data_IF_571988503032
#
_entry.id   IF_571988503032
#
_cell.length_a   1.000
_cell.length_b   1.000
_cell.length_c   1.000
_cell.angle_alpha   90.00
_cell.angle_beta   90.00
_cell.angle_gamma   90.00
#
_symmetry.space_group_name_H-M   'P 1'
#
loop_
_entity.id
_entity.type
_entity.pdbx_description
1 polymer ?
#
# COMPACT_ATOMS: atom_id res chain seq x y z
N UNK A 1 48.77 0.31 2.60
CA UNK A 1 47.56 1.68 2.41
C UNK A 1 46.41 1.23 1.34
N UNK A 2 46.06 0.16 0.68
CA UNK A 2 45.19 -0.63 -0.25
C UNK A 2 43.68 -1.03 0.18
N UNK A 3 43.34 -1.40 1.20
CA UNK A 3 42.61 -1.94 1.79
C UNK A 3 41.32 -1.54 2.21
N UNK A 4 41.18 -0.13 2.19
CA UNK A 4 40.62 0.64 3.20
C UNK A 4 39.16 1.08 1.50
N UNK A 5 39.90 1.65 1.04
CA UNK A 5 38.95 2.06 -0.73
C UNK A 5 37.90 1.04 -1.33
N UNK A 6 38.04 -0.18 -1.25
CA UNK A 6 37.63 -1.29 -1.97
C UNK A 6 36.28 -1.50 -1.21
N UNK A 7 36.35 -1.71 0.07
CA UNK A 7 34.97 -1.75 1.03
C UNK A 7 33.70 -0.70 0.94
N UNK A 8 34.32 0.39 0.96
CA UNK A 8 33.42 1.45 0.62
C UNK A 8 32.70 1.59 -0.67
N UNK A 9 33.71 1.40 -1.54
CA UNK A 9 33.24 1.59 -3.09
C UNK A 9 32.37 0.25 -3.31
N UNK A 10 32.42 -0.99 -2.68
CA UNK A 10 31.59 -2.12 -3.02
C UNK A 10 29.97 -2.07 -2.53
N UNK A 11 30.37 -1.28 -1.17
CA UNK A 11 29.02 -1.08 -0.52
C UNK A 11 27.89 0.03 -1.30
N UNK A 12 28.98 1.22 -1.74
CA UNK A 12 27.89 2.70 -2.33
C UNK A 12 27.44 2.04 -3.66
N UNK A 13 28.81 0.77 -4.74
CA UNK A 13 28.11 0.41 -5.49
C UNK A 13 26.93 -0.40 -5.67
N UNK A 14 26.91 -1.62 -4.79
CA UNK A 14 25.62 -2.07 -4.28
C UNK A 14 24.21 -1.07 -4.12
N UNK A 15 24.46 -0.07 -3.69
CA UNK A 15 23.69 1.13 -3.08
C UNK A 15 22.75 1.32 -4.20
N UNK A 16 23.92 1.91 -5.23
CA UNK A 16 23.65 2.56 -6.42
C UNK A 16 22.82 1.64 -7.48
N UNK A 17 23.04 0.73 -7.53
CA UNK A 17 22.42 -0.57 -8.72
C UNK A 17 21.71 -1.06 -7.89
N UNK A 18 21.10 -1.10 -6.74
CA UNK A 18 19.36 -1.47 -6.17
C UNK A 18 18.55 -0.29 -6.29
N UNK A 19 19.01 1.01 -6.50
CA UNK A 19 17.79 1.85 -6.57
C UNK A 19 17.64 2.16 -8.14
N UNK A 20 18.55 1.89 -9.40
CA UNK A 20 18.56 1.61 -10.38
C UNK A 20 17.22 0.52 -11.15
N UNK A 21 17.36 -0.33 -10.49
CA UNK A 21 16.66 -1.67 -10.85
C UNK A 21 15.34 -1.79 -10.51
N UNK A 22 15.08 -0.67 -9.29
CA UNK A 22 13.41 -0.82 -8.88
C UNK A 22 12.01 -0.03 -9.98
N UNK A 23 12.50 0.27 -10.96
CA UNK A 23 11.54 1.33 -11.81
C UNK A 23 10.45 0.22 -12.62
N UNK A 24 10.87 -0.77 -12.92
CA UNK A 24 10.57 -1.53 -14.24
C UNK A 24 9.82 -3.31 -13.91
N UNK A 25 9.52 -3.43 -12.76
CA UNK A 25 9.22 -4.61 -12.34
C UNK A 25 7.75 -5.12 -12.19
N UNK A 26 6.69 -4.41 -11.79
CA UNK A 26 5.68 -4.00 -11.60
C UNK A 26 4.87 -5.00 -12.12
N UNK A 27 4.83 -5.12 -13.23
CA UNK A 27 3.59 -6.27 -13.93
C UNK A 27 4.33 -7.76 -14.59
N UNK A 28 5.24 -8.21 -13.70
CA UNK A 28 6.13 -9.62 -14.17
C UNK A 28 6.19 -10.44 -12.92
N UNK A 29 6.43 -9.78 -11.60
CA UNK A 29 6.37 -10.71 -10.62
C UNK A 29 7.47 -10.64 -9.64
N UNK A 30 7.20 -10.87 -8.05
CA UNK A 30 7.71 -10.09 -7.28
C UNK A 30 9.26 -10.51 -6.87
N UNK A 31 9.64 -9.48 -6.81
CA UNK A 31 11.04 -9.77 -6.63
C UNK A 31 11.67 -8.93 -4.98
N UNK A 32 12.66 -9.85 -4.79
CA UNK A 32 12.58 -9.93 -3.05
C UNK A 32 14.65 -9.50 -3.08
N UNK A 33 15.13 -9.12 -2.23
CA UNK A 33 17.09 -9.20 -2.04
C UNK A 33 17.01 -9.31 -0.70
N UNK A 34 17.77 -10.17 -0.16
CA UNK A 34 18.13 -10.59 0.99
C UNK A 34 19.62 -9.99 1.47
N UNK A 35 20.34 -9.50 2.57
CA UNK A 35 21.31 -9.55 2.83
C UNK A 35 21.59 -9.79 4.17
N UNK A 36 22.58 -10.87 4.43
CA UNK A 36 22.80 -11.32 5.72
C UNK A 36 24.06 -11.75 6.37
N UNK A 37 24.34 -11.70 7.59
CA UNK A 37 25.89 -12.53 8.00
C UNK A 37 25.45 -13.87 7.69
N UNK A 38 26.49 -14.60 7.41
CA UNK A 38 26.39 -16.12 7.00
C UNK A 38 27.72 -16.52 8.04
N UNK A 39 27.05 -17.37 9.01
CA UNK A 39 28.32 -18.45 9.69
C UNK A 39 27.96 -19.82 8.98
N UNK A 40 29.26 -20.39 9.19
CA UNK A 40 29.29 -21.95 8.17
C UNK A 40 29.74 -23.12 8.92
N UNK A 41 29.42 -24.13 9.11
CA UNK A 41 29.79 -25.15 10.01
C UNK A 41 30.31 -26.35 9.03
N UNK A 42 31.82 -26.52 9.02
CA UNK A 42 32.08 -27.71 8.00
C UNK A 42 31.59 -29.48 8.40
N UNK A 43 31.56 -30.17 7.18
CA UNK A 43 30.85 -31.25 7.67
C UNK A 43 32.18 -32.32 6.94
N UNK A 44 31.76 -33.61 7.49
CA UNK A 44 32.56 -34.95 7.19
C UNK A 44 34.33 -34.69 7.23
N UNK A 45 34.77 -34.76 5.88
CA UNK A 45 36.63 -34.86 6.20
C UNK A 45 36.77 -33.23 5.83
N UNK A 46 35.48 -32.45 5.70
CA UNK A 46 36.30 -31.19 5.93
C UNK A 46 36.34 -30.40 7.52
N UNK A 47 35.42 -31.34 8.21
CA UNK A 47 35.89 -30.97 9.45
C UNK A 47 36.95 -30.86 10.72
N UNK A 48 37.73 -32.06 10.24
CA UNK A 48 38.99 -32.40 10.44
C UNK A 48 39.86 -31.01 9.88
N UNK A 49 39.97 -30.56 8.69
CA UNK A 49 40.89 -29.19 8.11
C UNK A 49 40.35 -27.79 8.52
N UNK A 50 39.03 -27.12 8.27
CA UNK A 50 38.33 -26.36 8.78
C UNK A 50 38.11 -26.22 9.76
N UNK A 51 37.65 -24.98 10.52
CA UNK A 51 37.31 -24.34 11.38
C UNK A 51 35.71 -23.81 11.32
N UNK A 52 34.58 -22.90 12.45
CA UNK A 52 33.40 -22.38 12.33
C UNK A 52 34.07 -21.45 11.03
N UNK A 53 33.49 -21.19 9.82
CA UNK A 53 33.71 -19.90 9.29
C UNK A 53 32.79 -19.16 8.94
N UNK A 54 32.73 -17.71 8.85
CA UNK A 54 32.06 -16.49 8.84
C UNK A 54 32.24 -15.78 7.46
N UNK A 55 31.12 -15.16 7.49
CA UNK A 55 30.95 -13.85 6.38
C UNK A 55 29.68 -13.71 6.13
N UNK A 56 29.24 -13.40 4.75
CA UNK A 56 27.96 -12.62 4.29
C UNK A 56 27.55 -13.41 3.61
N UNK A 57 26.44 -13.09 2.67
CA UNK A 57 25.39 -13.68 1.65
C UNK A 57 24.79 -12.08 1.52
N UNK A 58 24.48 -12.38 -0.40
CA UNK A 58 23.66 -11.83 -0.70
C UNK A 58 22.85 -12.72 -1.76
N UNK A 59 21.05 -12.79 -1.31
CA UNK A 59 20.51 -13.39 -2.69
C UNK A 59 19.57 -12.57 -2.84
N UNK A 60 19.23 -12.62 -4.18
CA UNK A 60 17.88 -11.82 -4.91
C UNK A 60 17.24 -12.87 -5.48
N UNK A 61 15.57 -13.05 -5.41
CA UNK A 61 14.68 -13.85 -5.64
C UNK A 61 13.98 -12.93 -6.54
N UNK A 62 13.08 -14.16 -7.75
CA UNK A 62 12.02 -13.29 -8.30
C UNK A 62 11.27 -14.69 -8.62
N UNK A 63 10.35 -14.09 -7.85
CA UNK A 63 8.75 -14.79 -7.97
C UNK A 63 7.89 -14.53 -9.50
N UNK A 64 7.73 -15.10 -10.42
CA UNK A 64 6.78 -14.77 -11.40
C UNK A 64 5.25 -14.68 -10.83
N UNK A 65 4.63 -13.58 -11.27
CA UNK A 65 3.05 -13.83 -10.81
C UNK A 65 2.55 -14.78 -11.19
N UNK A 66 2.52 -15.38 -12.99
CA UNK A 66 1.78 -16.71 -13.00
C UNK A 66 2.12 -17.62 -11.84
N UNK A 67 3.20 -18.29 -11.63
CA UNK A 67 3.87 -19.06 -10.70
C UNK A 67 4.35 -18.60 -9.09
N UNK A 68 3.09 -18.35 -8.48
CA UNK A 68 3.18 -17.63 -7.09
C UNK A 68 3.96 -18.65 -5.92
N UNK A 69 4.13 -19.53 -6.11
CA UNK A 69 4.62 -20.85 -5.60
C UNK A 69 6.22 -20.90 -5.77
N UNK A 70 6.74 -20.50 -6.93
CA UNK A 70 8.05 -20.85 -7.74
C UNK A 70 8.82 -19.20 -7.63
N UNK A 71 9.76 -19.48 -7.37
CA UNK A 71 11.14 -18.37 -7.20
C UNK A 71 12.22 -18.79 -7.86
N UNK A 72 13.21 -17.80 -8.78
CA UNK A 72 14.12 -17.67 -8.94
C UNK A 72 15.28 -17.41 -8.19
N UNK A 73 16.60 -17.88 -7.28
CA UNK A 73 17.45 -17.29 -6.77
C UNK A 73 18.44 -17.17 -6.96
N UNK A 74 18.76 -16.24 -7.07
CA UNK A 74 20.94 -15.58 -7.47
C UNK A 74 21.21 -15.89 -6.49
N UNK A 75 22.33 -15.95 -5.97
CA UNK A 75 22.99 -15.46 -4.54
C UNK A 75 24.53 -16.05 -4.57
N UNK A 76 24.82 -14.93 -3.89
CA UNK A 76 26.62 -14.04 -4.08
C UNK A 76 27.19 -14.37 -2.56
N UNK A 77 28.43 -15.46 -1.96
CA UNK A 77 28.47 -15.47 -0.88
C UNK A 77 29.74 -15.00 -0.46
N UNK A 78 29.88 -14.93 0.35
CA UNK A 78 31.86 -14.63 0.88
C UNK A 78 31.69 -15.46 2.11
N UNK A 79 32.98 -16.12 2.33
CA UNK A 79 33.15 -16.94 3.55
C UNK A 79 34.34 -17.49 3.49
N UNK A 80 34.78 -16.68 4.95
CA UNK A 80 36.31 -17.10 5.76
C UNK A 80 36.25 -18.78 6.54
N UNK A 81 36.91 -19.68 5.96
CA UNK A 81 37.23 -20.55 6.56
C UNK A 81 38.25 -20.83 7.41
N UNK A 82 38.51 -20.21 8.62
CA UNK A 82 40.12 -21.35 9.57
C UNK A 82 40.05 -22.17 9.32
N UNK A 83 41.62 -22.58 8.85
CA UNK A 83 42.08 -23.92 8.65
C UNK A 83 42.96 -24.11 10.01
N UNK A 84 42.97 -25.50 10.22
CA UNK A 84 43.26 -26.02 11.81
C UNK A 84 44.73 -25.98 12.05
N UNK A 85 45.68 -25.64 10.65
CA UNK A 85 46.92 -26.08 10.57
C UNK A 85 47.70 -24.60 10.14
N UNK A 86 46.90 -23.31 9.41
CA UNK A 86 47.62 -22.19 8.75
C UNK A 86 46.59 -21.09 9.04
N UNK A 87 47.05 -20.02 8.39
CA UNK A 87 45.74 -19.03 8.67
C UNK A 87 44.25 -18.71 8.00
N UNK A 88 43.77 -19.31 6.93
CA UNK A 88 42.29 -19.21 6.36
C UNK A 88 42.50 -18.93 5.14
N UNK A 89 41.07 -19.64 4.37
CA UNK A 89 40.69 -19.94 3.34
C UNK A 89 39.70 -18.84 3.10
N UNK A 90 40.06 -18.30 2.22
CA UNK A 90 38.59 -16.96 1.33
C UNK A 90 37.85 -17.79 0.42
N UNK A 91 36.43 -17.78 0.62
CA UNK A 91 35.99 -18.15 -0.68
C UNK A 91 34.59 -17.18 -0.93
N UNK A 92 34.44 -17.04 -2.60
CA UNK A 92 33.48 -16.34 -3.15
C UNK A 92 32.99 -17.38 -3.67
N UNK A 93 31.62 -17.62 -3.87
CA UNK A 93 30.72 -18.31 -4.68
C UNK A 93 29.50 -17.66 -5.28
N UNK A 94 29.20 -17.80 -6.33
CA UNK A 94 28.04 -17.49 -6.96
C UNK A 94 27.21 -18.74 -7.38
N UNK A 95 25.83 -19.00 -7.22
CA UNK A 95 24.70 -19.93 -7.57
C UNK A 95 23.44 -19.49 -7.77
N UNK A 96 22.90 -20.36 -8.56
CA UNK A 96 21.66 -19.88 -9.08
C UNK A 96 21.02 -21.20 -9.55
N UNK A 97 19.39 -21.03 -8.92
CA UNK A 97 18.56 -21.97 -8.86
C UNK A 97 17.24 -21.74 -8.39
N UNK A 98 16.33 -22.92 -9.05
CA UNK A 98 15.16 -22.72 -8.22
C UNK A 98 14.77 -22.86 -7.11
N UNK A 99 13.48 -21.94 -6.38
CA UNK A 99 13.15 -22.53 -5.30
C UNK A 99 11.28 -22.29 -5.53
N UNK A 100 10.83 -22.86 -4.12
CA UNK A 100 9.08 -23.14 -4.03
C UNK A 100 9.18 -22.79 -2.24
N UNK A 101 8.64 -21.51 -2.48
CA UNK A 101 7.36 -20.47 -1.38
C UNK A 101 6.62 -20.86 -1.32
N UNK A 102 5.92 -20.52 0.23
CA UNK A 102 4.28 -20.79 1.10
C UNK A 102 4.06 -20.16 1.73
N UNK A 103 3.10 -19.43 1.92
CA UNK A 103 2.83 -18.27 3.29
C UNK A 103 2.11 -19.01 3.59
N UNK A 104 2.14 -19.59 4.75
CA UNK A 104 0.81 -19.86 5.69
C UNK A 104 -0.13 -19.18 6.56
N UNK A 105 0.54 -17.79 7.33
CA UNK A 105 -0.19 -16.68 7.47
C UNK A 105 0.21 -15.43 6.48
N UNK A 106 -0.14 -14.08 6.66
CA UNK A 106 -0.02 -13.28 5.96
C UNK A 106 1.57 -12.23 6.13
N UNK A 107 1.76 -12.38 7.19
CA UNK A 107 3.53 -12.17 7.50
C UNK A 107 4.44 -13.37 7.77
N UNK A 108 4.28 -14.60 7.30
CA UNK A 108 5.02 -15.42 7.76
C UNK A 108 5.32 -15.91 6.53
N UNK A 109 6.19 -16.33 5.70
CA UNK A 109 7.11 -17.05 4.58
C UNK A 109 8.09 -18.20 4.37
N UNK A 110 7.58 -19.36 4.00
CA UNK A 110 8.26 -20.25 4.17
C UNK A 110 8.86 -20.44 2.81
N UNK A 111 10.40 -20.76 2.63
CA UNK A 111 11.07 -21.06 1.30
C UNK A 111 12.02 -22.49 1.67
N UNK A 112 11.73 -22.77 0.60
CA UNK A 112 12.88 -24.06 0.10
C UNK A 112 13.81 -24.02 -1.19
N UNK A 113 15.20 -24.14 -1.61
CA UNK A 113 15.74 -23.87 -2.25
C UNK A 113 16.75 -24.80 -2.62
N UNK A 114 17.32 -25.26 -4.24
CA UNK A 114 18.27 -25.53 -4.48
C UNK A 114 19.06 -24.95 -5.74
N UNK A 115 20.64 -24.36 -5.61
CA UNK A 115 21.38 -23.81 -6.16
C UNK A 115 22.27 -24.59 -6.60
N UNK A 116 23.27 -23.93 -7.74
CA UNK A 116 24.15 -24.36 -8.30
C UNK A 116 24.98 -23.45 -9.36
N UNK A 117 26.09 -23.31 -8.56
CA UNK A 117 27.49 -22.44 -9.36
C UNK A 117 28.68 -23.09 -9.43
N UNK A 118 29.83 -21.78 -8.90
CA UNK A 118 30.69 -22.20 -9.15
C UNK A 118 31.52 -21.21 -7.57
N UNK A 119 32.09 -21.77 -7.17
CA UNK A 119 33.20 -20.70 -6.06
C UNK A 119 34.51 -21.00 -6.67
N UNK A 120 35.36 -19.75 -5.91
CA UNK A 120 36.83 -19.57 -5.95
C UNK A 120 37.17 -19.32 -4.60
N UNK A 121 38.07 -20.21 -4.07
CA UNK A 121 39.00 -19.95 -3.18
C UNK A 121 40.60 -19.59 -3.41
N UNK A 122 40.81 -18.58 -2.45
CA UNK A 122 42.33 -18.74 -2.21
C UNK A 122 42.33 -18.58 -0.15
N UNK A 123 43.68 -19.15 -0.51
CA UNK A 123 44.54 -19.04 0.94
C UNK A 123 45.16 -17.54 1.01
N UNK A 124 44.64 -16.88 2.37
CA UNK A 124 44.83 -15.91 3.13
C UNK A 124 46.21 -15.42 2.97
N UNK A 125 47.12 -15.97 3.69
CA UNK A 125 48.56 -15.42 3.55
C UNK A 125 49.35 -15.70 2.06
N UNK A 126 48.37 -16.04 1.05
CA UNK A 126 48.81 -15.58 -0.17
C UNK A 126 49.65 -17.10 -0.47
N UNK A 127 49.99 -18.04 -0.17
CA UNK A 127 50.39 -19.59 0.15
C UNK A 127 49.28 -19.67 -0.92
N UNK A 128 50.31 -21.38 -1.09
CA UNK A 128 48.85 -21.95 -2.30
C UNK A 128 48.39 -21.76 -3.69
N UNK A 129 48.13 -22.24 -4.46
CA UNK A 129 47.45 -21.62 -5.59
C UNK A 129 45.84 -21.59 -5.97
N UNK A 130 45.10 -20.19 -5.76
CA UNK A 130 44.14 -19.91 -6.20
C UNK A 130 43.13 -21.22 -6.84
N UNK A 131 41.84 -21.44 -6.63
CA UNK A 131 41.10 -22.57 -7.31
C UNK A 131 39.88 -22.42 -6.94
N UNK A 132 38.92 -23.29 -7.56
CA UNK A 132 38.06 -23.03 -8.04
C UNK A 132 37.10 -24.31 -8.38
N UNK A 133 35.70 -24.49 -7.98
CA UNK A 133 35.35 -25.55 -8.40
C UNK A 133 33.44 -25.71 -8.22
N UNK A 134 32.60 -26.45 -8.81
CA UNK A 134 31.16 -26.12 -8.62
C UNK A 134 30.97 -26.33 -7.35
N UNK A 135 29.92 -25.30 -6.86
CA UNK A 135 28.88 -25.33 -5.57
C UNK A 135 27.72 -25.86 -5.68
N UNK A 136 27.15 -26.52 -5.30
CA UNK A 136 25.78 -27.04 -4.79
C UNK A 136 25.26 -26.72 -3.52
N UNK A 137 23.73 -26.38 -3.29
CA UNK A 137 23.18 -25.80 -2.23
C UNK A 137 21.74 -26.36 -2.13
N UNK A 138 21.63 -26.67 -1.17
CA UNK A 138 19.74 -26.74 -0.89
C UNK A 138 19.73 -26.37 0.52
N UNK A 139 18.63 -25.12 0.51
CA UNK A 139 18.52 -24.78 1.24
C UNK A 139 16.98 -24.24 2.40
N UNK A 140 16.83 -24.03 3.47
CA UNK A 140 15.31 -23.87 3.67
C UNK A 140 15.17 -22.11 4.58
N UNK A 141 14.25 -21.32 4.85
CA UNK A 141 14.09 -20.29 5.54
C UNK A 141 12.63 -19.76 5.71
N UNK A 142 12.55 -19.45 6.77
CA UNK A 142 11.47 -19.10 7.45
C UNK A 142 11.46 -17.43 7.48
N UNK A 143 10.74 -16.52 6.80
CA UNK A 143 10.75 -15.13 7.05
C UNK A 143 9.58 -14.89 8.00
N UNK A 144 10.26 -13.78 8.79
CA UNK A 144 8.62 -12.60 8.98
C UNK A 144 8.81 -11.48 8.52
N UNK A 145 7.50 -10.90 8.07
CA UNK A 145 7.33 -9.15 8.00
C UNK A 145 7.26 -8.72 9.19
N UNK A 146 7.90 -7.74 8.98
CA UNK A 146 7.84 -6.24 10.08
C UNK A 146 7.43 -5.23 9.31
N UNK A 147 7.30 -4.64 8.50
CA UNK A 147 6.31 -3.66 7.36
C UNK A 147 6.06 -4.73 5.73
N UNK A 148 5.47 -3.91 5.25
CA UNK A 148 5.06 -4.72 3.73
C UNK A 148 6.57 -4.65 2.72
N UNK A 149 7.66 -3.63 3.27
CA UNK A 149 8.41 -3.77 2.49
C UNK A 149 9.87 -4.54 2.87
N UNK A 150 9.61 -5.12 4.53
CA UNK A 150 10.60 -5.18 5.46
C UNK A 150 10.68 -6.44 5.67
N UNK A 151 11.20 -7.93 5.58
CA UNK A 151 11.25 -8.87 6.36
C UNK A 151 12.38 -9.59 7.12
N UNK A 152 12.06 -10.12 7.74
CA UNK A 152 13.51 -10.73 9.05
C UNK A 152 13.23 -12.26 8.27
N UNK A 153 14.30 -12.73 7.98
CA UNK A 153 14.76 -14.22 7.58
C UNK A 153 15.83 -15.08 8.86
N UNK A 154 15.43 -16.07 8.67
CA UNK A 154 16.41 -17.12 9.57
C UNK A 154 16.15 -18.62 8.22
N UNK A 155 17.49 -18.36 7.62
CA UNK A 155 17.85 -19.71 7.06
C UNK A 155 18.46 -20.39 7.15
N UNK A 156 18.64 -22.05 6.77
CA UNK A 156 19.75 -22.85 6.63
C UNK A 156 20.15 -23.47 5.90
N UNK A 157 21.32 -23.96 5.57
CA UNK A 157 21.72 -24.74 3.80
C UNK A 157 22.57 -25.56 4.21
N UNK A 158 22.39 -26.54 3.60
CA UNK A 158 23.18 -27.68 2.79
C UNK A 158 24.16 -27.15 1.39
N UNK A 159 25.28 -26.78 1.66
CA UNK A 159 26.07 -26.38 1.14
C UNK A 159 27.69 -27.51 0.32
N UNK A 160 27.61 -27.48 -0.88
CA UNK A 160 28.62 -28.64 -0.75
C UNK A 160 29.44 -28.37 -1.90
N UNK A 161 30.52 -27.81 -1.34
CA UNK A 161 31.68 -26.96 -2.46
C UNK A 161 32.79 -28.71 -2.80
N UNK A 162 32.55 -28.84 -4.26
CA UNK A 162 33.18 -30.11 -4.52
C UNK A 162 34.62 -30.00 -4.62
N UNK A 163 35.26 -31.65 -4.27
CA UNK A 163 36.59 -31.52 -4.01
C UNK A 163 37.16 -30.10 -2.92
N UNK A 164 36.33 -29.38 -1.52
CA UNK A 164 36.81 -29.16 -1.15
C UNK A 164 36.29 -29.19 -0.06
N UNK A 165 35.04 -28.70 0.98
CA UNK A 165 34.20 -29.31 1.78
C UNK A 165 32.27 -29.27 1.71
N UNK A 166 32.37 -30.03 2.66
CA UNK A 166 30.40 -29.98 2.52
C UNK A 166 30.16 -29.11 4.11
N UNK A 167 29.30 -28.48 4.14
CA UNK A 167 28.89 -27.80 5.41
C UNK A 167 27.63 -27.13 5.34
N UNK A 168 27.40 -26.90 6.93
CA UNK A 168 26.01 -26.24 6.72
C UNK A 168 25.84 -24.67 7.27
N UNK A 169 25.28 -23.83 6.12
CA UNK A 169 25.85 -22.59 6.55
C UNK A 169 23.66 -22.25 7.24
N UNK A 170 24.49 -21.34 7.96
CA UNK A 170 23.02 -20.63 8.59
C UNK A 170 23.08 -19.13 9.00
N UNK A 171 22.32 -17.90 8.20
CA UNK A 171 22.12 -16.93 8.05
C UNK A 171 21.06 -16.14 8.89
N UNK A 172 20.88 -15.00 9.07
CA UNK A 172 19.38 -13.83 10.11
C UNK A 172 19.78 -12.83 8.98
N UNK A 173 19.28 -12.52 8.33
CA UNK A 173 19.13 -11.63 7.47
C UNK A 173 17.86 -10.47 7.56
N UNK A 174 18.00 -9.12 7.04
CA UNK A 174 16.75 -8.66 6.25
C UNK A 174 16.74 -8.72 5.26
N UNK A 175 15.46 -8.85 4.60
CA UNK A 175 15.28 -9.14 3.47
C UNK A 175 14.26 -7.76 2.67
N UNK A 176 14.26 -7.30 2.19
CA UNK A 176 13.49 -6.36 1.10
C UNK A 176 12.84 -6.38 -0.26
N UNK A 177 11.42 -6.35 -0.08
CA UNK A 177 10.40 -6.39 -0.89
C UNK A 177 10.19 -5.03 -1.45
N UNK A 178 10.75 -4.96 -2.62
CA UNK A 178 10.63 -3.64 -3.63
C UNK A 178 9.07 -3.69 -3.83
N UNK A 179 8.42 -4.48 -4.01
CA UNK A 179 6.51 -4.46 -4.29
C UNK A 179 6.03 -4.63 -3.23
N UNK A 180 6.24 -4.86 -1.72
CA UNK A 180 5.78 -5.01 -0.68
C UNK A 180 5.93 -6.69 -0.83
N UNK A 181 5.72 -7.58 0.43
CA UNK A 181 5.77 -8.76 1.32
C UNK A 181 4.13 -9.19 0.64
N UNK A 182 3.91 -9.76 -0.32
CA UNK A 182 3.31 -10.33 -1.18
C UNK A 182 2.60 -11.61 -0.22
N UNK A 183 1.69 -11.66 0.34
CA UNK A 183 1.24 -13.26 0.78
C UNK A 183 0.78 -14.01 0.05
N UNK A 184 1.60 -14.96 -0.26
CA UNK A 184 0.49 -16.27 -1.52
C UNK A 184 0.48 -17.28 -0.47
N UNK A 185 -1.23 -17.02 -0.31
CA UNK A 185 -2.01 -17.73 0.22
C UNK A 185 -2.25 -18.82 -0.86
N UNK A 186 -2.11 -19.22 -0.93
CA UNK A 186 -3.06 -20.97 -1.98
C UNK A 186 -4.61 -20.72 -1.32
N UNK A 187 -4.95 -20.23 -1.93
CA UNK A 187 -6.60 -20.36 -1.83
C UNK A 187 -6.95 -21.99 -2.18
N UNK A 188 -7.09 -22.90 -1.37
CA UNK A 188 -7.79 -23.99 -1.50
C UNK A 188 -8.92 -23.63 -1.38
N UNK A 189 -9.51 -23.04 -2.47
CA UNK A 189 -11.45 -22.71 -2.70
C UNK A 189 -11.80 -23.45 -3.71
N UNK A 190 -12.37 -24.50 -3.72
CA UNK A 190 -12.92 -24.97 -5.07
C UNK A 190 -13.48 -24.15 -6.17
N UNK A 191 -13.07 -23.64 -6.83
CA UNK A 191 -13.43 -23.31 -7.96
C UNK A 191 -12.48 -22.45 -8.85
N UNK A 192 -12.18 -23.09 -9.68
CA UNK A 192 -11.57 -22.30 -11.31
C UNK A 192 -12.22 -21.32 -11.60
N UNK A 193 -11.71 -20.40 -10.49
CA UNK A 193 -11.69 -18.87 -11.10
C UNK A 193 -10.81 -18.89 -12.21
N UNK A 194 -11.29 -18.92 -13.38
CA UNK A 194 -10.52 -18.22 -14.66
C UNK A 194 -10.75 -16.65 -14.37
N UNK A 195 -9.56 -16.02 -13.76
CA UNK A 195 -9.12 -14.79 -13.80
C UNK A 195 -9.09 -14.29 -14.94
N UNK A 196 -10.38 -13.82 -15.65
CA UNK A 196 -9.99 -13.48 -17.58
C UNK A 196 -10.04 -11.86 -16.54
N UNK A 197 -8.98 -11.13 -16.83
CA UNK A 197 -8.90 -9.82 -16.86
C UNK A 197 -9.05 -9.27 -18.08
N UNK A 198 -11.00 -9.68 -18.29
CA UNK A 198 -11.34 -9.07 -19.54
C UNK A 198 -11.50 -7.69 -19.29
N UNK A 199 -10.78 -7.06 -20.29
CA UNK A 199 -11.17 -4.94 -20.45
C UNK A 199 -12.75 -5.34 -21.10
N UNK A 200 -13.58 -4.49 -20.45
CA UNK A 200 -14.57 -3.94 -21.01
C UNK A 200 -14.99 -4.49 -22.54
N UNK A 201 -15.54 -5.23 -23.13
CA UNK A 201 -15.85 -5.23 -24.45
C UNK A 201 -15.16 -6.28 -25.19
N UNK A 202 -15.31 -7.47 -24.30
CA UNK A 202 -14.98 -9.02 -24.95
C UNK A 202 -16.12 -9.50 -25.11
N UNK A 203 -17.23 -10.03 -25.75
CA UNK A 203 -18.63 -10.84 -25.64
C UNK A 203 -18.16 -12.24 -25.35
N UNK A 204 -18.22 -12.57 -24.28
CA UNK A 204 -18.74 -13.79 -23.74
C UNK A 204 -19.86 -14.51 -23.34
N UNK A 205 -20.05 -15.81 -23.17
CA UNK A 205 -21.14 -16.20 -23.04
C UNK A 205 -21.56 -15.44 -21.37
N UNK A 206 -22.94 -15.66 -21.29
CA UNK A 206 -23.92 -15.08 -20.03
C UNK A 206 -23.88 -13.78 -19.90
N UNK A 207 -24.15 -13.36 -18.54
CA UNK A 207 -24.57 -11.94 -18.54
C UNK A 207 -22.98 -10.74 -18.69
N UNK A 208 -22.79 -10.20 -19.67
CA UNK A 208 -21.41 -9.53 -19.66
C UNK A 208 -21.48 -7.87 -19.44
N UNK A 209 -20.52 -7.23 -19.12
CA UNK A 209 -20.17 -6.42 -18.38
C UNK A 209 -19.96 -5.19 -19.38
N UNK A 210 -20.44 -4.53 -20.38
CA UNK A 210 -20.28 -3.62 -21.18
C UNK A 210 -19.37 -2.10 -21.21
N UNK A 211 -20.15 -1.60 -20.22
CA UNK A 211 -19.54 -0.39 -19.36
C UNK A 211 -19.34 -0.50 -18.05
N UNK A 212 -18.08 0.43 -17.40
CA UNK A 212 -17.79 0.11 -16.07
C UNK A 212 -17.45 2.22 -16.44
N UNK A 213 -18.24 2.62 -15.09
CA UNK A 213 -17.94 4.20 -15.42
C UNK A 213 -17.96 4.59 -13.83
N UNK A 214 -16.73 5.38 -13.42
CA UNK A 214 -16.59 5.99 -12.00
C UNK A 214 -17.14 7.46 -12.11
N UNK A 215 -17.54 8.10 -11.38
CA UNK A 215 -17.74 9.63 -10.59
C UNK A 215 -16.10 9.71 -10.04
N UNK A 216 -16.43 11.08 -10.24
CA UNK A 216 -14.92 11.70 -9.34
C UNK A 216 -15.20 11.27 -7.93
N UNK A 217 -14.55 10.27 -7.25
CA UNK A 217 -14.80 10.11 -6.38
C UNK A 217 -13.88 10.78 -4.99
N UNK A 218 -13.88 11.54 -3.99
CA UNK A 218 -13.55 12.70 -3.14
C UNK A 218 -13.51 11.65 -1.60
N UNK A 219 -12.30 11.34 -1.23
CA UNK A 219 -12.35 10.67 0.39
C UNK A 219 -13.25 11.68 1.52
N UNK A 220 -13.37 12.52 1.08
CA UNK A 220 -13.93 13.75 2.37
C UNK A 220 -15.17 13.32 2.39
N UNK A 221 -15.72 12.65 1.25
CA UNK A 221 -16.87 12.55 0.88
C UNK A 221 -17.53 10.68 1.29
N UNK A 222 -16.58 10.33 2.11
CA UNK A 222 -16.75 8.58 1.81
C UNK A 222 -18.25 7.88 2.93
N UNK A 223 -18.72 8.79 3.27
CA UNK A 223 -20.10 8.24 4.22
C UNK A 223 -21.50 8.81 3.45
N UNK A 224 -21.13 9.45 2.38
CA UNK A 224 -22.34 9.94 1.11
C UNK A 224 -22.32 8.86 0.48
N UNK A 225 -21.12 8.22 -0.11
CA UNK A 225 -20.81 7.16 -1.16
C UNK A 225 -21.88 5.87 -0.76
N UNK A 226 -22.44 5.43 0.57
CA UNK A 226 -23.44 4.44 0.92
C UNK A 226 -24.49 4.39 0.29
N UNK A 227 -24.95 5.36 -0.08
CA UNK A 227 -26.53 5.87 -0.27
C UNK A 227 -26.56 6.73 -2.08
N UNK A 228 -25.21 7.11 -1.89
CA UNK A 228 -25.45 7.96 -3.96
C UNK A 228 -23.92 7.07 -4.26
N UNK A 229 -24.12 7.23 -5.41
CA UNK A 229 -23.41 6.07 -6.08
C UNK A 229 -22.02 6.73 -6.86
N UNK A 230 -21.25 5.79 -6.52
CA UNK A 230 -19.38 5.95 -7.28
C UNK A 230 -19.52 5.81 -8.71
N UNK A 231 -20.25 5.12 -9.18
CA UNK A 231 -20.76 4.79 -10.62
C UNK A 231 -21.78 4.25 -10.92
N UNK A 232 -21.70 3.76 -12.33
CA UNK A 232 -22.81 2.68 -12.98
C UNK A 232 -21.87 2.12 -13.48
N UNK A 233 -22.75 0.72 -13.82
CA UNK A 233 -22.00 -0.40 -14.65
C UNK A 233 -23.63 -0.83 -15.64
N UNK A 234 -23.35 -1.03 -16.89
CA UNK A 234 -24.13 -1.55 -17.59
C UNK A 234 -23.82 -2.87 -18.01
N UNK A 235 -24.99 -4.07 -17.65
CA UNK A 235 -25.07 -5.45 -18.14
C UNK A 235 -25.93 -5.73 -19.29
N UNK A 236 -25.38 -6.39 -20.08
CA UNK A 236 -26.13 -7.03 -21.83
C UNK A 236 -26.21 -8.83 -21.24
N UNK A 237 -27.59 -8.86 -21.34
CA UNK A 237 -28.09 -10.37 -21.58
C UNK A 237 -27.61 -10.67 -22.63
N UNK A 238 -26.18 -11.24 -23.17
CA UNK A 238 -25.78 -11.96 -24.14
C UNK A 238 -26.53 -13.41 -24.52
N UNK A 239 -27.41 -14.10 -23.57
CA UNK A 239 -27.63 -14.77 -24.39
C UNK A 239 -29.49 -15.42 -24.05
N UNK A 240 -29.61 -16.40 -24.81
CA UNK A 240 -31.21 -16.91 -25.18
C UNK A 240 -32.41 -17.06 -24.60
N UNK A 241 -31.92 -16.35 -23.28
CA UNK A 241 -33.05 -17.26 -21.97
C UNK A 241 -32.75 -16.01 -21.11
N UNK A 242 -33.96 -15.70 -20.03
CA UNK A 242 -33.82 -15.03 -18.92
C UNK A 242 -32.58 -15.19 -18.06
N UNK A 243 -32.25 -14.04 -17.83
CA UNK A 243 -31.18 -14.08 -16.08
C UNK A 243 -32.01 -13.74 -15.10
N UNK A 244 -31.74 -14.02 -13.91
CA UNK A 244 -32.80 -13.89 -12.44
C UNK A 244 -31.73 -14.26 -11.42
N UNK A 245 -32.29 -12.96 -10.78
CA UNK A 245 -31.53 -12.79 -9.09
C UNK A 245 -30.12 -12.20 -9.63
N UNK A 246 -29.97 -10.94 -10.14
CA UNK A 246 -29.09 -10.58 -10.99
C UNK A 246 -28.14 -9.51 -9.60
N UNK A 247 -27.43 -9.33 -8.97
CA UNK A 247 -26.69 -8.78 -8.06
C UNK A 247 -25.46 -8.18 -8.42
N UNK A 248 -25.22 -7.13 -8.10
CA UNK A 248 -23.52 -6.19 -8.03
C UNK A 248 -23.18 -6.22 -6.51
N UNK A 249 -21.93 -6.34 -6.18
CA UNK A 249 -20.98 -6.03 -5.21
C UNK A 249 -19.59 -5.42 -5.65
N UNK A 250 -19.71 -3.96 -5.24
CA UNK A 250 -18.43 -3.20 -5.18
C UNK A 250 -17.45 -3.43 -3.93
N UNK A 251 -16.25 -3.55 -4.18
CA UNK A 251 -15.38 -3.66 -3.35
C UNK A 251 -13.77 -3.01 -3.42
N UNK A 252 -13.57 -1.88 -2.77
CA UNK A 252 -12.03 -1.10 -2.88
C UNK A 252 -11.52 -1.97 -1.81
N UNK A 253 -10.39 -2.59 -1.84
CA UNK A 253 -9.06 -2.96 -1.59
C UNK A 253 -8.45 -2.49 -0.25
N UNK A 254 -8.07 -2.61 0.78
CA UNK A 254 -7.91 -1.85 1.56
C UNK A 254 -8.61 -0.27 2.39
N UNK A 255 -9.58 -0.06 1.69
CA UNK A 255 -10.62 1.40 2.05
C UNK A 255 -11.80 0.85 2.19
N UNK A 256 -12.31 -0.78 2.07
CA UNK A 256 -13.60 -0.76 2.57
C UNK A 256 -13.49 -2.14 3.03
N UNK A 257 -13.96 -2.16 4.62
CA UNK A 257 -13.86 -3.73 5.39
C UNK A 257 -15.06 -5.01 4.68
N UNK A 258 -15.73 -4.26 4.22
CA UNK A 258 -16.73 -5.38 3.27
C UNK A 258 -17.14 -4.77 1.86
N UNK A 259 -17.86 -5.98 0.88
CA UNK A 259 -18.39 -5.54 -0.28
C UNK A 259 -19.37 -4.92 -0.08
N UNK A 260 -20.09 -3.86 -0.75
CA UNK A 260 -21.12 -3.46 -0.42
C UNK A 260 -21.85 -4.08 -1.99
N UNK A 261 -22.83 -4.32 -1.53
CA UNK A 261 -24.51 -5.28 -2.54
C UNK A 261 -25.18 -4.09 -3.04
N UNK A 262 -25.59 -3.81 -4.39
CA UNK A 262 -26.29 -2.84 -4.79
C UNK A 262 -27.61 -3.77 -4.85
N UNK A 263 -28.83 -3.04 -5.14
CA UNK A 263 -30.01 -3.50 -5.34
C UNK A 263 -29.86 -4.86 -6.46
N UNK A 264 -30.84 -5.90 -5.82
CA UNK A 264 -31.08 -7.05 -7.18
C UNK A 264 -31.99 -6.62 -8.24
N UNK A 265 -31.87 -6.75 -9.46
CA UNK A 265 -32.71 -6.64 -10.24
C UNK A 265 -33.34 -8.30 -10.65
N UNK A 266 -34.99 -8.62 -10.55
CA UNK A 266 -35.10 -10.01 -10.55
C UNK A 266 -35.03 -10.71 -11.62
N UNK A 267 -35.05 -9.88 -12.84
CA UNK A 267 -35.02 -10.34 -14.30
C UNK A 267 -33.96 -9.53 -15.42
N UNK A 268 -33.78 -9.89 -16.41
CA UNK A 268 -32.68 -9.42 -17.67
C UNK A 268 -33.22 -10.20 -18.44
N UNK A 269 -34.46 -10.05 -19.16
CA UNK A 269 -34.53 -10.65 -20.38
C UNK A 269 -33.58 -10.51 -21.79
N UNK A 270 -33.42 -11.88 -22.35
CA UNK A 270 -32.66 -12.01 -23.72
C UNK A 270 -32.31 -10.54 -24.38
N UNK A 271 -31.34 -10.62 -25.08
CA UNK A 271 -30.82 -9.12 -25.53
C UNK A 271 -31.03 -7.52 -25.13
N UNK A 272 -31.91 -7.22 -23.37
CA UNK A 272 -31.78 -6.57 -22.92
C UNK A 272 -30.42 -5.82 -22.32
N UNK A 273 -30.34 -4.71 -22.04
CA UNK A 273 -29.63 -4.29 -21.32
C UNK A 273 -30.40 -4.00 -19.79
N UNK A 274 -29.48 -3.64 -18.72
CA UNK A 274 -29.82 -3.41 -17.14
C UNK A 274 -28.88 -2.37 -17.09
N UNK A 275 -29.16 -0.96 -16.34
CA UNK A 275 -28.13 -0.33 -15.27
C UNK A 275 -28.15 -0.45 -14.24
N UNK A 276 -26.98 -0.43 -13.48
CA UNK A 276 -26.71 -1.06 -12.10
C UNK A 276 -26.09 0.67 -11.79
N UNK A 277 -26.31 0.90 -10.35
CA UNK A 277 -25.43 2.17 -9.71
C UNK A 277 -25.03 1.09 -9.16
N UNK A 278 -23.45 2.25 -8.82
CA UNK A 278 -22.40 0.90 -7.93
C UNK A 278 -22.25 2.12 -6.80
N UNK A 279 -22.64 1.40 -5.03
CA UNK A 279 -22.62 2.28 -4.11
C UNK A 279 -21.04 1.89 -3.30
N UNK A 280 -20.47 2.80 -2.72
CA UNK A 280 -19.00 2.58 -1.58
C UNK A 280 -19.59 2.64 -0.03
N UNK A 281 -19.60 1.27 0.48
CA UNK A 281 -19.17 1.92 2.12
C UNK A 281 -17.72 1.54 2.06
N UNK A 282 -17.36 2.94 2.01
CA UNK A 282 -15.90 3.13 2.63
C UNK A 282 -15.82 3.40 3.83
N UNK A 283 -14.65 2.84 4.76
CA UNK A 283 -14.31 2.97 6.08
C UNK A 283 -13.37 4.38 6.22
N UNK A 284 -12.86 4.58 7.40
CA UNK A 284 -12.22 6.06 7.32
C UNK A 284 -11.05 5.67 6.60
N UNK A 285 -10.01 4.88 6.51
CA UNK A 285 -8.91 4.69 5.74
C UNK A 285 -8.96 5.47 4.71
N UNK A 286 -9.79 5.65 3.94
CA UNK A 286 -10.04 6.27 2.94
C UNK A 286 -9.55 7.92 3.07
N UNK A 287 -9.19 8.35 4.07
CA UNK A 287 -9.09 9.92 4.43
C UNK A 287 -7.55 9.78 4.66
N UNK A 288 -6.87 8.72 4.73
CA UNK A 288 -5.54 8.32 4.26
C UNK A 288 -4.72 8.71 3.33
N UNK A 289 -5.40 8.63 2.13
CA UNK A 289 -5.32 9.39 0.90
C UNK A 289 -4.74 10.75 0.81
N UNK A 290 -3.68 10.98 0.57
CA UNK A 290 -2.48 12.77 1.08
C UNK A 290 -2.20 13.18 -0.65
N UNK A 291 -2.45 12.37 -1.32
CA UNK A 291 -1.93 12.24 -3.33
C UNK A 291 -2.58 11.71 -3.59
N UNK A 292 -4.05 11.87 -5.19
CA UNK A 292 -4.71 11.55 -5.54
C UNK A 292 -4.03 10.58 -6.62
N UNK A 293 -4.61 9.21 -6.01
CA UNK A 293 -4.12 7.93 -6.43
C UNK A 293 -5.20 6.86 -7.32
N UNK A 294 -4.57 6.26 -8.59
CA UNK A 294 -5.32 5.33 -9.04
C UNK A 294 -5.25 3.72 -8.01
N UNK A 295 -6.41 3.82 -7.81
CA UNK A 295 -7.19 2.10 -7.12
C UNK A 295 -7.91 0.95 -8.04
N UNK A 296 -7.41 -0.20 -7.17
CA UNK A 296 -7.91 -1.09 -7.94
C UNK A 296 -9.16 -1.62 -7.31
N UNK A 297 -10.57 -1.29 -7.94
CA UNK A 297 -11.85 -1.80 -7.32
C UNK A 297 -12.07 -3.01 -8.13
N UNK A 298 -12.73 -3.58 -7.19
CA UNK A 298 -13.07 -5.33 -7.51
C UNK A 298 -15.04 -4.65 -8.04
N UNK A 299 -15.45 -5.20 -8.88
CA UNK A 299 -17.23 -5.49 -9.10
C UNK A 299 -17.05 -6.37 -9.50
N UNK A 300 -17.87 -7.20 -8.40
CA UNK A 300 -18.49 -8.72 -8.34
C UNK A 300 -19.99 -8.72 -8.47
N UNK A 301 -20.37 -9.82 -9.78
CA UNK A 301 -21.46 -10.07 -10.67
C UNK A 301 -21.78 -11.27 -9.82
N UNK A 302 -23.21 -11.61 -9.19
CA UNK A 302 -23.43 -12.84 -9.11
C UNK A 302 -25.23 -12.67 -9.95
N UNK A 303 -25.28 -14.04 -10.27
CA UNK A 303 -26.84 -14.60 -11.06
C UNK A 303 -27.29 -15.50 -11.23
N UNK A 304 -28.19 -15.67 -11.25
CA UNK A 304 -28.77 -17.46 -11.69
C UNK A 304 -29.17 -17.36 -13.38
N UNK A 305 -28.49 -18.56 -13.68
CA UNK A 305 -28.78 -18.44 -15.26
C UNK A 305 -29.25 -20.06 -15.55
N UNK A 306 -30.10 -20.57 -16.16
CA UNK A 306 -30.33 -22.18 -16.28
C UNK A 306 -30.47 -22.69 -14.74
N UNK A 307 -31.12 -22.04 -13.73
CA UNK A 307 -31.43 -22.62 -12.28
C UNK A 307 -29.47 -22.67 -11.68
N UNK A 308 -28.53 -22.14 -12.49
CA UNK A 308 -27.53 -22.40 -11.70
C UNK A 308 -26.64 -20.81 -11.69
N UNK A 309 -26.37 -21.00 -10.03
CA UNK A 309 -25.88 -19.62 -9.76
C UNK A 309 -24.46 -19.56 -10.65
N UNK A 310 -23.99 -18.36 -10.77
CA UNK A 310 -22.55 -17.88 -11.68
C UNK A 310 -22.30 -16.58 -10.84
N UNK A 311 -21.16 -16.61 -10.43
CA UNK A 311 -20.77 -15.42 -9.94
C UNK A 311 -19.17 -15.06 -10.69
N UNK A 312 -19.02 -13.51 -10.90
CA UNK A 312 -17.98 -13.08 -12.03
C UNK A 312 -17.56 -11.84 -11.42
N UNK A 313 -15.92 -11.70 -11.27
CA UNK A 313 -15.14 -10.84 -10.98
C UNK A 313 -14.60 -9.80 -11.54
N UNK A 314 -14.73 -8.73 -11.58
CA UNK A 314 -14.94 -7.40 -12.76
C UNK A 314 -12.97 -6.90 -11.67
N UNK A 315 -12.22 -7.07 -12.14
CA UNK A 315 -11.20 -5.72 -11.64
C UNK A 315 -11.07 -4.57 -12.35
N UNK A 316 -11.40 -3.23 -11.75
CA UNK A 316 -11.34 -2.41 -12.44
C UNK A 316 -10.27 -0.88 -12.14
N UNK A 317 -9.62 -0.30 -12.59
CA UNK A 317 -9.34 1.21 -12.09
C UNK A 317 -10.40 2.15 -12.10
N UNK A 318 -10.18 2.74 -10.65
CA UNK A 318 -10.56 4.31 -10.50
C UNK A 318 -9.75 4.63 -10.13
N UNK A 319 -10.05 6.33 -10.03
CA UNK A 319 -9.66 7.38 -9.74
C UNK A 319 -9.86 7.68 -8.51
N UNK A 320 -9.42 7.73 -7.37
CA UNK A 320 -9.40 8.47 -6.22
C UNK A 320 -8.54 10.15 -5.68
N UNK A 321 -9.39 11.22 -5.43
CA UNK A 321 -8.66 11.93 -5.19
C UNK A 321 -8.25 12.17 -4.15
N UNK A 322 -7.46 13.34 -3.36
CA UNK A 322 -6.61 13.60 -2.36
C UNK A 322 -7.87 13.55 -1.22
N UNK A 323 -7.65 13.27 -0.21
CA UNK A 323 -8.38 13.46 1.22
C UNK A 323 -8.74 14.82 0.85
N UNK A 324 -8.05 16.02 0.89
CA UNK A 324 -8.39 17.35 0.78
C UNK A 324 -8.91 17.95 -0.38
N UNK A 325 -9.21 17.14 -1.30
CA UNK A 325 -10.11 17.73 -2.45
C UNK A 325 -11.33 17.73 -2.60
N UNK A 326 -11.86 18.69 -3.05
CA UNK A 326 -13.31 18.75 -3.70
C UNK A 326 -13.77 19.53 -4.75
N UNK A 327 -14.68 19.46 -4.90
CA UNK A 327 -15.89 20.25 -6.63
C UNK A 327 -16.55 21.16 -5.88
N UNK A 328 -16.84 22.38 -6.16
CA UNK A 328 -18.12 22.87 -5.82
C UNK A 328 -19.27 23.34 -6.30
N UNK A 329 -19.35 21.87 -7.33
CA UNK A 329 -20.77 21.37 -8.02
C UNK A 329 -22.36 21.64 -6.88
N UNK A 330 -21.66 21.11 -5.59
CA UNK A 330 -22.60 21.19 -4.39
C UNK A 330 -21.72 22.21 -3.27
N UNK A 331 -21.80 23.13 -3.02
CA UNK A 331 -21.15 24.27 -1.72
C UNK A 331 -21.39 23.82 -0.49
N UNK A 332 -22.48 22.73 0.15
CA UNK A 332 -22.65 22.18 1.28
C UNK A 332 -21.71 21.11 1.26
N UNK A 333 -20.67 20.78 0.35
CA UNK A 333 -19.61 19.51 0.70
C UNK A 333 -18.68 20.23 1.45
N UNK A 334 -18.53 21.50 1.61
CA UNK A 334 -17.47 22.09 2.65
C UNK A 334 -17.55 22.00 4.18
N UNK A 335 -19.53 21.25 4.24
CA UNK A 335 -19.44 21.24 5.87
C UNK A 335 -18.47 19.33 6.24
N UNK A 336 -17.92 18.94 4.89
CA UNK A 336 -17.76 17.75 5.09
C UNK A 336 -16.08 17.86 5.98
N UNK A 337 -15.84 19.50 6.05
CA UNK A 337 -14.09 19.10 6.57
C UNK A 337 -14.48 19.50 7.74
N UNK A 338 -15.93 19.90 8.25
CA UNK A 338 -16.27 20.59 9.82
C UNK A 338 -16.09 19.17 10.74
N UNK A 339 -14.78 19.37 11.18
CA UNK A 339 -14.57 17.95 12.35
C UNK A 339 -15.01 18.32 13.67
N UNK A 340 -15.68 19.26 14.14
CA UNK A 340 -15.58 19.42 15.40
C UNK A 340 -15.50 18.52 16.58
N UNK A 341 -15.12 17.06 16.43
CA UNK A 341 -15.30 15.78 17.24
C UNK A 341 -13.79 15.63 17.25
N UNK A 342 -12.76 16.52 16.23
CA UNK A 342 -11.48 16.05 16.50
C UNK A 342 -10.66 16.16 17.97
N UNK A 343 -10.01 15.52 17.97
CA UNK A 343 -9.09 15.96 19.66
C UNK A 343 -8.66 17.25 19.93
N UNK A 344 -7.67 17.71 18.13
CA UNK A 344 -7.11 18.99 18.29
C UNK A 344 -8.34 20.13 18.32
N UNK A 345 -9.19 20.18 17.88
CA UNK A 345 -10.51 21.11 17.95
C UNK A 345 -11.14 20.96 18.89
N UNK A 346 -11.34 19.70 19.76
CA UNK A 346 -11.75 19.49 21.02
C UNK A 346 -11.16 20.46 22.13
N UNK A 347 -10.21 20.13 22.08
CA UNK A 347 -8.60 20.94 23.25
C UNK A 347 -8.66 22.39 23.16
N UNK A 348 -8.38 22.95 21.63
CA UNK A 348 -8.37 24.08 21.75
C UNK A 348 -9.72 25.02 21.96
N UNK A 349 -10.89 24.47 21.47
CA UNK A 349 -12.34 25.24 21.63
C UNK A 349 -12.68 24.94 23.25
N UNK A 350 -12.22 24.37 23.54
CA UNK A 350 -12.49 23.85 25.53
C UNK A 350 -11.75 24.32 26.32
N UNK A 351 -10.92 24.51 25.93
CA UNK A 351 -9.45 25.56 27.06
C UNK A 351 -10.18 27.05 26.83
N UNK A 352 -10.24 27.43 25.39
CA UNK A 352 -10.61 28.77 25.45
C UNK A 352 -11.95 29.32 25.86
N UNK A 353 -13.17 28.38 25.67
CA UNK A 353 -13.93 28.22 26.14
C UNK A 353 -13.80 28.29 27.96
N UNK A 354 -13.12 27.76 28.34
CA UNK A 354 -12.75 27.46 29.95
C UNK A 354 -12.55 28.72 30.46
N UNK A 355 -11.60 29.65 29.45
CA UNK A 355 -11.15 30.88 30.10
C UNK A 355 -11.55 32.10 30.06
N UNK A 356 -13.02 32.03 29.21
CA UNK A 356 -13.90 33.26 28.76
C UNK A 356 -14.72 32.99 29.21
N UNK A 357 -15.44 32.12 30.11
CA UNK A 357 -16.19 31.64 31.14
C UNK A 357 -15.50 32.25 32.51
N UNK A 358 -14.56 32.65 32.75
CA UNK A 358 -14.11 33.49 34.15
C UNK A 358 -14.05 35.16 34.13
N UNK A 359 -13.77 35.23 32.88
CA UNK A 359 -13.36 36.79 32.44
C UNK A 359 -15.07 37.44 31.60
N UNK A 360 -15.85 36.56 31.30
CA UNK A 360 -16.71 37.39 30.87
C UNK A 360 -18.00 37.90 31.82
N UNK A 361 -18.35 39.39 30.98
CA UNK A 361 -19.26 40.37 32.25
C UNK A 361 -20.44 39.41 31.58
N UNK A 362 -21.29 39.38 32.78
CA UNK A 362 -22.53 38.95 32.99
C UNK A 362 -23.62 39.72 31.92
N UNK A 363 -23.15 41.46 31.18
CA UNK A 363 -24.27 42.15 30.46
C UNK A 363 -23.59 42.08 28.68
N UNK A 364 -22.99 40.86 28.58
CA UNK A 364 -22.57 39.82 27.22
C UNK A 364 -23.08 38.87 27.05
N UNK A 365 -23.88 37.72 25.92
CA UNK A 365 -23.95 36.78 25.85
C UNK A 365 -23.01 36.14 25.92
N UNK A 366 -22.56 35.34 26.79
CA UNK A 366 -21.80 34.21 26.92
C UNK A 366 -21.47 33.31 25.39
N UNK A 367 -22.30 33.07 24.48
CA UNK A 367 -21.92 32.66 22.97
C UNK A 367 -21.03 33.38 22.19
N UNK A 368 -21.42 35.48 22.48
CA UNK A 368 -20.98 35.75 21.77
C UNK A 368 -19.37 36.46 22.50
N UNK A 369 -19.37 35.83 23.76
CA UNK A 369 -18.59 36.11 24.53
C UNK A 369 -17.15 34.91 24.26
N UNK A 370 -17.83 34.02 24.20
CA UNK A 370 -16.62 32.61 23.55
C UNK A 370 -16.29 32.65 22.16
N UNK A 371 -17.06 33.44 20.85
CA UNK A 371 -16.93 33.80 19.58
C UNK A 371 -15.93 34.58 19.75
N UNK A 372 -16.03 35.85 20.51
CA UNK A 372 -14.87 36.53 20.30
C UNK A 372 -13.87 35.81 21.01
N UNK A 373 -13.53 35.24 22.18
CA UNK A 373 -12.64 34.74 22.57
C UNK A 373 -11.72 33.63 21.67
N UNK A 374 -12.83 32.54 21.16
CA UNK A 374 -12.45 31.79 20.04
C UNK A 374 -11.22 32.64 19.24
N UNK A 375 -11.73 33.86 18.52
CA UNK A 375 -11.63 34.46 17.18
C UNK A 375 -10.50 35.24 17.68
N UNK A 376 -10.08 35.65 19.40
CA UNK A 376 -9.08 36.42 19.44
C UNK A 376 -8.01 35.14 19.72
N UNK A 377 -8.22 33.86 19.90
CA UNK A 377 -7.33 33.20 20.40
C UNK A 377 -6.80 32.57 19.36
N UNK A 378 -7.10 32.89 18.55
CA UNK A 378 -6.59 32.39 17.05
C UNK A 378 -5.82 33.14 16.37
N UNK A 379 -6.00 34.56 16.69
CA UNK A 379 -4.61 35.89 16.38
C UNK A 379 -3.77 35.19 16.97
N UNK A 380 -4.34 35.47 18.56
CA UNK A 380 -2.70 35.41 19.41
C UNK A 380 -1.98 34.00 18.99
N UNK A 381 -2.45 32.92 18.53
CA UNK A 381 -2.21 31.64 17.96
C UNK A 381 -1.37 31.90 16.99
N UNK A 382 -1.26 33.16 16.24
CA UNK A 382 -0.91 33.54 14.99
C UNK A 382 -1.27 32.82 13.43
N UNK A 383 -2.80 32.69 13.80
CA UNK A 383 -3.32 31.73 12.64
C UNK A 383 -3.96 33.00 11.38
N UNK A 384 -3.16 33.26 10.41
CA UNK A 384 -3.06 34.59 9.27
C UNK A 384 -4.23 33.56 7.78
N UNK A 385 -4.61 34.95 7.59
CA UNK A 385 -5.03 34.48 6.06
C UNK A 385 -4.04 34.45 5.07
N UNK A 386 -3.87 34.04 4.09
CA UNK A 386 -3.21 33.76 3.21
C UNK A 386 -4.03 32.85 1.96
N UNK A 387 -3.48 33.62 0.74
CA UNK A 387 -4.64 32.73 -0.33
C UNK A 387 -3.53 32.10 -1.31
N UNK A 388 -4.15 30.95 -0.93
CA UNK A 388 -3.75 30.00 -1.83
C UNK A 388 -3.03 30.05 -3.73
N UNK A 389 -1.87 30.26 -4.03
CA UNK A 389 -1.31 30.21 -5.13
C UNK A 389 -1.80 29.13 -6.12
N UNK A 390 -2.35 28.36 -5.86
CA UNK A 390 -2.61 27.06 -6.86
C UNK A 390 -4.17 26.77 -7.38
N UNK A 391 -4.94 27.44 -5.93
CA UNK A 391 -5.91 27.28 -6.10
C UNK A 391 -7.03 28.39 -5.15
N UNK A 392 -7.04 29.76 -6.04
CA UNK A 392 -7.43 30.63 -5.63
C UNK A 392 -9.14 30.60 -5.44
N UNK A 393 -9.58 30.38 -4.24
CA UNK A 393 -11.04 30.07 -4.01
C UNK A 393 -12.19 31.38 -5.16
N UNK A 394 -11.64 32.73 -5.56
CA UNK A 394 -12.11 33.28 -6.62
C UNK A 394 -12.09 32.92 -7.56
N UNK A 395 -11.12 32.10 -8.08
CA UNK A 395 -11.28 31.69 -9.83
C UNK A 395 -12.08 29.85 -9.58
N UNK A 396 -12.13 29.18 -8.57
CA UNK A 396 -12.53 27.84 -8.79
C UNK A 396 -13.49 28.36 -8.14
N UNK A 397 -14.35 28.88 -7.39
CA UNK A 397 -15.71 28.98 -6.88
C UNK A 397 -16.19 29.72 -8.17
N UNK A 398 -16.10 29.80 -9.43
CA UNK A 398 -16.82 30.45 -10.52
C UNK A 398 -16.49 29.15 -11.28
N UNK A 399 -16.07 28.33 -11.42
CA UNK A 399 -15.94 26.76 -12.31
C UNK A 399 -16.32 25.75 -11.29
N UNK A 400 -17.72 24.96 -11.37
CA UNK A 400 -18.30 23.90 -10.28
C UNK A 400 -17.53 22.87 -10.09
N UNK A 401 -16.94 22.56 -11.44
CA UNK A 401 -16.16 21.00 -11.98
C UNK A 401 -14.85 21.12 -11.65
N UNK A 402 -13.93 21.95 -11.15
CA UNK A 402 -12.92 22.42 -10.89
C UNK A 402 -12.25 21.87 -9.71
N UNK A 403 -11.35 21.22 -9.53
CA UNK A 403 -10.77 21.06 -8.05
C UNK A 403 -10.41 21.58 -7.02
N UNK A 404 -10.82 21.67 -6.16
CA UNK A 404 -9.81 22.81 -5.03
C UNK A 404 -9.47 22.09 -4.01
N UNK A 405 -8.80 22.39 -3.37
CA UNK A 405 -8.33 22.30 -1.85
C UNK A 405 -8.41 22.65 -0.61
N UNK A 406 -9.32 21.70 0.40
CA UNK A 406 -9.80 22.66 1.51
C UNK A 406 -8.55 21.83 2.53
N UNK A 407 -8.09 22.38 3.50
CA UNK A 407 -7.47 21.77 4.85
C UNK A 407 -8.48 21.79 5.45
N UNK A 408 -8.44 20.51 6.54
CA UNK A 408 -9.21 20.22 7.37
C UNK A 408 -8.83 21.61 8.96
N UNK A 409 -9.21 21.17 9.77
CA UNK A 409 -9.44 22.24 10.81
C UNK A 409 -7.93 21.78 11.51
N UNK A 410 -7.69 20.45 11.92
CA UNK A 410 -6.40 20.71 12.39
C UNK A 410 -5.34 20.71 11.47
N UNK A 411 -5.27 20.75 10.53
CA UNK A 411 -4.13 21.69 9.50
C UNK A 411 -4.38 23.02 9.31
N UNK A 412 -5.08 23.46 9.42
CA UNK A 412 -5.40 25.47 9.58
C UNK A 412 -4.64 25.26 10.49
N UNK A 413 -5.25 24.77 12.40
CA UNK A 413 -4.54 24.81 13.22
C UNK A 413 -2.64 24.63 13.41
N UNK A 414 -2.51 23.40 12.70
CA UNK A 414 -0.81 23.36 12.45
C UNK A 414 -0.36 24.05 11.96
N UNK A 415 -0.64 24.70 10.65
CA UNK A 415 -0.03 25.32 9.81
C UNK A 415 -0.24 27.31 10.13
N UNK A 416 -0.81 27.51 11.01
CA UNK A 416 -1.37 28.51 11.36
C UNK A 416 -1.77 29.47 10.13
N UNK A 417 -2.03 29.54 9.22
CA UNK A 417 -2.43 29.56 7.83
C UNK A 417 -3.82 28.91 6.68
N UNK A 418 -4.25 30.14 6.45
CA UNK A 418 -5.55 29.39 5.31
C UNK A 418 -6.03 30.14 4.48
N UNK A 419 -6.74 30.10 3.67
CA UNK A 419 -7.72 31.07 3.10
C UNK A 419 -8.94 31.14 3.44
N UNK A 420 -9.82 31.86 2.88
CA UNK A 420 -11.16 31.79 3.42
C UNK A 420 -12.39 30.67 3.58
N UNK A 421 -11.99 29.71 2.88
CA UNK A 421 -12.65 28.24 3.24
C UNK A 421 -12.23 27.54 4.28
N UNK A 422 -10.80 27.58 4.38
CA UNK A 422 -9.82 27.04 5.67
C UNK A 422 -10.07 27.64 6.66
N UNK A 423 -10.52 29.12 6.91
CA UNK A 423 -10.54 29.77 8.19
C UNK A 423 -12.32 29.22 8.66
N UNK A 424 -13.15 29.28 7.69
CA UNK A 424 -14.25 29.67 8.07
C UNK A 424 -14.63 27.86 8.44
N UNK A 425 -14.06 27.31 7.77
CA UNK A 425 -14.15 25.62 8.49
C UNK A 425 -13.26 25.41 9.40
N UNK A 426 -12.25 26.01 10.32
CA UNK A 426 -11.66 26.06 11.75
C UNK A 426 -12.26 26.23 11.96
N UNK A 427 -12.88 28.00 12.15
CA UNK A 427 -13.74 28.64 12.84
C UNK A 427 -15.10 28.01 13.30
N UNK A 428 -15.91 27.09 12.10
CA UNK A 428 -17.52 26.82 12.43
C UNK A 428 -16.86 25.21 13.29
N UNK A 429 -15.59 24.75 13.25
CA UNK A 429 -15.12 23.08 13.52
C UNK A 429 -15.12 23.61 15.22
N UNK A 430 -14.80 24.54 15.58
CA UNK A 430 -14.20 25.30 17.03
C UNK A 430 -15.34 25.53 17.74
N UNK A 431 -16.22 26.58 17.00
CA UNK A 431 -17.94 26.39 17.43
C UNK A 431 -18.47 25.72 17.80
N UNK A 432 -18.78 24.52 16.81
CA UNK A 432 -19.54 23.44 16.68
C UNK A 432 -19.15 22.41 17.93
N UNK A 433 -17.52 22.49 18.14
CA UNK A 433 -16.97 21.81 19.25
C UNK A 433 -17.48 21.98 20.82
N UNK A 434 -18.07 23.34 21.00
CA UNK A 434 -18.24 24.45 21.77
C UNK A 434 -20.22 23.90 22.37
N UNK A 435 -20.70 23.63 21.02
CA UNK A 435 -22.15 23.06 20.92
C UNK A 435 -23.05 24.87 20.54
N UNK A 436 -22.19 25.37 19.32
CA UNK A 436 -22.48 26.58 19.18
C UNK A 436 -23.15 26.29 17.27
N UNK A 437 -23.90 25.59 16.94
CA UNK A 437 -24.45 25.36 15.20
C UNK A 437 -23.72 26.50 14.49
N UNK A 438 -23.20 26.32 13.42
CA UNK A 438 -22.60 27.22 12.36
C UNK A 438 -23.34 26.61 11.25
N UNK A 439 -23.41 27.42 10.61
CA UNK A 439 -23.70 27.52 8.49
C UNK A 439 -22.53 27.84 8.07
N UNK A 440 -22.75 27.93 6.56
CA UNK A 440 -21.76 29.04 5.76
C UNK A 440 -22.89 29.60 4.59
N UNK A 441 -22.26 30.71 4.81
CA UNK A 441 -23.01 31.17 3.54
C UNK A 441 -22.04 31.50 2.11
N UNK A 442 -21.63 30.79 1.27
CA UNK A 442 -21.11 31.52 -0.04
C UNK A 442 -21.38 32.40 -0.61
N UNK A 443 -20.76 33.43 -1.13
CA UNK A 443 -21.12 34.11 -1.83
C UNK A 443 -19.78 33.91 -3.59
N UNK A 444 -20.02 34.48 -4.68
CA UNK A 444 -19.02 34.50 -5.93
C UNK A 444 -17.67 35.05 -5.20
N UNK A 445 -16.58 34.39 -5.42
CA UNK A 445 -15.22 34.07 -4.81
C UNK A 445 -15.16 34.37 -3.28
N UNK A 446 -16.22 34.45 -2.38
CA UNK A 446 -15.76 34.26 -0.75
C UNK A 446 -17.09 33.34 -0.22
N UNK A 447 -16.43 32.41 1.28
CA UNK A 447 -17.08 31.88 2.00
C UNK A 447 -17.12 32.37 3.61
N UNK A 448 -18.10 32.79 4.26
CA UNK A 448 -18.48 33.21 5.49
C UNK A 448 -18.98 32.03 6.19
N UNK A 449 -18.29 32.01 7.46
CA UNK A 449 -19.64 31.48 8.70
C UNK A 449 -20.62 32.39 9.32
N UNK A 450 -22.18 31.59 9.24
CA UNK A 450 -22.95 32.51 10.18
C UNK A 450 -23.03 31.59 11.30
#
# INVERSE_FOLDING_TARGET
MGGFAVKHLFVISVLILTITFSICAADIGDFSINAAPRGIVPLGEGADYFEFGYGGSVSADFSPAVLPLLFARLEFDYEFMPIVTTDGLSIISITAGPGVQYSPIENLNLAAWGTAGYFFGSITDGSGTPGGNLSLSAGAAISYGITPAVSIALSGDYTSKLHLFNGIGITLGTVIHPEGFTSTQPVMGNSIDLLESLTPGISGAGLDVSEVSFNQVFPVLFKHYDDNPVGTVELFNNENKDITEVSLSFYVDRYMDNPKQSPVIKTIEPGQSANFDIFGLFSDSVLDITEGTKVSANVILKYTYKKKETSRKYTVSMDMYDRNAITWDDDRKAAAFVTAKDPAILETAKNISGWVKEISPAAISKNLCIAMGIHNGLNAAGVNYQIDPKTPFTEFSADSLAVDFLQFPRQTLSYTSGDCDDLSILYSALMEAVGMETAFITIPGHIFMA
#
